data_IF_737057304948
#
_entry.id   IF_737057304948
#
_cell.length_a   1.000
_cell.length_b   1.000
_cell.length_c   1.000
_cell.angle_alpha   90.00
_cell.angle_beta   90.00
_cell.angle_gamma   90.00
#
_symmetry.space_group_name_H-M   'P 1'
#
loop_
_entity.id
_entity.type
_entity.pdbx_description
1 polymer ?
#
# COMPACT_ATOMS: atom_id res chain seq x y z
N UNK A 1 -6.11 11.75 19.01
CA UNK A 1 -6.71 11.54 18.24
C UNK A 1 -7.54 12.71 17.80
N UNK A 2 -8.39 13.27 18.14
CA UNK A 2 -9.15 14.46 18.17
C UNK A 2 -8.43 15.63 17.89
N UNK A 3 -7.20 15.93 17.83
CA UNK A 3 -6.69 16.68 17.97
C UNK A 3 -6.05 16.90 16.17
N UNK A 4 -5.61 15.44 15.77
CA UNK A 4 -5.42 15.00 14.46
C UNK A 4 -6.71 14.61 13.45
N UNK A 5 -7.57 15.11 13.85
CA UNK A 5 -9.05 14.30 12.99
C UNK A 5 -8.97 12.92 12.56
N UNK A 6 -8.87 12.29 14.00
CA UNK A 6 -9.02 11.00 13.29
C UNK A 6 -9.53 10.34 14.21
N UNK A 7 -11.02 9.71 13.64
CA UNK A 7 -11.94 8.91 14.33
C UNK A 7 -11.93 7.12 14.59
N UNK A 8 -10.87 6.85 14.11
CA UNK A 8 -10.72 5.26 14.18
C UNK A 8 -9.70 4.52 14.68
N UNK A 9 -9.76 3.73 15.58
CA UNK A 9 -8.45 3.19 16.32
C UNK A 9 -8.43 1.81 16.66
N UNK A 10 -7.02 1.41 15.90
CA UNK A 10 -7.00 -0.21 15.79
C UNK A 10 -6.12 -0.49 17.17
N UNK A 11 -6.62 -1.84 17.27
CA UNK A 11 -6.58 -2.32 19.03
C UNK A 11 -5.67 -3.74 18.60
N UNK A 12 -4.28 -4.16 18.96
CA UNK A 12 -3.46 -5.11 18.53
C UNK A 12 -2.99 -5.10 20.24
N UNK A 13 -2.48 -6.43 20.08
CA UNK A 13 -1.78 -6.43 21.94
C UNK A 13 -2.37 -7.85 22.73
N UNK A 14 -1.76 -7.64 24.24
CA UNK A 14 -2.21 -8.70 24.74
C UNK A 14 -2.42 -7.48 26.32
N UNK A 15 -3.82 -8.04 27.26
CA UNK A 15 -4.65 -9.32 26.65
C UNK A 15 -6.09 -9.02 25.97
N UNK A 16 -6.61 -9.68 25.44
CA UNK A 16 -7.74 -9.54 24.61
C UNK A 16 -9.29 -8.90 25.73
N UNK A 17 -9.30 -10.23 26.69
CA UNK A 17 -10.63 -9.80 27.42
C UNK A 17 -10.59 -8.75 28.29
N UNK A 18 -9.23 -8.41 28.52
CA UNK A 18 -9.00 -7.27 29.79
C UNK A 18 -8.99 -5.88 29.20
N UNK A 19 -7.42 -5.27 28.73
CA UNK A 19 -7.36 -4.28 28.54
C UNK A 19 -7.77 -3.68 26.84
N UNK A 20 -7.59 -4.79 25.93
CA UNK A 20 -8.55 -4.52 24.89
C UNK A 20 -9.93 -4.55 25.08
N UNK A 21 -10.43 -5.00 25.54
CA UNK A 21 -11.94 -5.31 25.69
C UNK A 21 -12.18 -4.11 26.17
N UNK A 22 -11.86 -3.50 27.33
CA UNK A 22 -12.00 -2.69 28.13
C UNK A 22 -11.49 -0.88 26.96
N UNK A 23 -10.64 -0.90 26.31
CA UNK A 23 -10.24 0.03 25.49
C UNK A 23 -11.08 0.30 24.25
N UNK A 24 -11.58 -1.19 23.67
CA UNK A 24 -12.37 -0.75 22.86
C UNK A 24 -13.91 -0.37 22.87
N UNK A 25 -14.45 -0.89 24.49
CA UNK A 25 -15.42 -0.74 24.94
C UNK A 25 -15.45 1.49 24.83
N UNK A 26 -14.25 2.02 25.79
CA UNK A 26 -14.46 3.38 25.95
C UNK A 26 -13.84 3.62 24.77
N UNK A 27 -13.41 3.53 23.43
CA UNK A 27 -13.10 4.22 22.55
C UNK A 27 -14.57 4.61 21.99
N UNK A 28 -15.30 3.26 21.99
CA UNK A 28 -16.62 3.41 20.91
C UNK A 28 -17.69 4.43 22.05
N UNK A 29 -17.88 4.54 23.34
CA UNK A 29 -18.06 5.64 24.32
C UNK A 29 -17.53 7.15 23.61
N UNK A 30 -16.47 7.06 23.27
CA UNK A 30 -15.78 8.55 23.05
C UNK A 30 -16.03 8.65 21.38
N UNK A 31 -17.01 7.99 20.56
CA UNK A 31 -17.02 8.13 19.09
C UNK A 31 -16.26 8.06 18.55
N UNK A 32 -15.18 6.90 18.94
CA UNK A 32 -14.06 6.17 18.28
C UNK A 32 -14.36 5.20 17.93
N UNK A 33 -14.34 4.62 16.45
CA UNK A 33 -14.69 3.88 15.84
C UNK A 33 -13.36 2.50 16.14
N UNK A 34 -13.81 1.57 17.42
CA UNK A 34 -12.21 0.26 17.24
C UNK A 34 -12.34 -0.74 16.61
N UNK A 35 -11.25 -0.70 15.96
CA UNK A 35 -10.95 -2.20 15.16
C UNK A 35 -9.85 -3.31 16.02
N UNK A 36 -10.50 -4.44 16.20
CA UNK A 36 -9.75 -5.53 16.93
C UNK A 36 -9.27 -5.93 15.43
N UNK A 37 -7.83 -6.26 15.82
CA UNK A 37 -6.92 -7.05 15.22
C UNK A 37 -7.03 -8.52 15.47
N UNK A 38 -8.18 -9.89 15.32
CA UNK A 38 -8.06 -10.95 15.49
C UNK A 38 -7.01 -12.19 15.90
N UNK A 39 -6.09 -12.10 14.53
CA UNK A 39 -4.75 -12.69 14.88
C UNK A 39 -3.63 -12.03 15.56
N UNK A 40 -3.83 -10.48 15.57
CA UNK A 40 -2.39 -9.82 16.10
C UNK A 40 -2.66 -9.51 17.73
N UNK A 41 -4.05 -10.36 18.41
CA UNK A 41 -4.09 -10.33 19.85
C UNK A 41 -3.99 -11.39 20.35
N UNK A 42 -3.67 -11.58 21.63
CA UNK A 42 -3.49 -12.89 22.46
C UNK A 42 -4.01 -12.68 24.02
N UNK A 43 -4.56 -13.83 24.20
CA UNK A 43 -5.53 -13.88 25.94
C UNK A 43 -4.78 -15.35 26.46
N UNK A 44 -5.12 -15.32 28.01
CA UNK A 44 -5.18 -16.29 28.35
C UNK A 44 -5.64 -18.04 28.19
N UNK A 45 -6.68 -17.33 27.23
CA UNK A 45 -7.28 -19.31 27.01
C UNK A 45 -7.78 -18.52 25.60
N UNK A 46 -7.86 -19.52 24.88
CA UNK A 46 -8.44 -19.26 23.42
C UNK A 46 -10.12 -18.73 23.49
N UNK A 47 -11.09 -19.38 24.94
CA UNK A 47 -12.48 -19.26 25.35
C UNK A 47 -12.20 -17.89 25.25
N UNK A 48 -11.32 -17.07 26.15
CA UNK A 48 -11.68 -15.56 26.08
C UNK A 48 -11.14 -14.96 25.18
N UNK A 49 -9.78 -14.98 24.64
CA UNK A 49 -10.24 -14.37 22.87
C UNK A 49 -10.77 -14.40 22.35
N UNK A 50 -12.04 -15.66 21.87
CA UNK A 50 -12.87 -15.65 21.12
C UNK A 50 -14.08 -14.68 21.38
N UNK A 51 -14.47 -15.09 23.01
CA UNK A 51 -14.98 -14.44 24.06
C UNK A 51 -15.41 -12.77 23.21
N UNK A 52 -13.90 -12.71 23.74
CA UNK A 52 -13.52 -10.62 23.16
C UNK A 52 -13.81 -10.97 21.55
N UNK A 53 -13.61 -11.47 20.71
CA UNK A 53 -13.88 -11.21 19.00
C UNK A 53 -15.47 -11.22 19.23
N UNK A 54 -16.38 -12.05 19.64
CA UNK A 54 -17.81 -11.76 19.24
C UNK A 54 -18.13 -11.07 20.45
N UNK A 55 -17.79 -10.09 21.32
CA UNK A 55 -18.52 -8.97 21.96
C UNK A 55 -18.35 -8.00 21.18
N UNK A 56 -17.28 -7.93 20.81
CA UNK A 56 -16.64 -6.58 19.63
C UNK A 56 -17.26 -6.30 18.51
N UNK A 57 -17.36 -7.87 18.33
CA UNK A 57 -18.14 -8.13 16.72
C UNK A 57 -19.66 -7.79 16.84
N UNK A 58 -20.34 -7.92 18.21
CA UNK A 58 -21.60 -7.51 18.58
C UNK A 58 -21.98 -6.25 18.75
N UNK A 59 -21.17 -5.77 19.96
CA UNK A 59 -21.39 -4.31 21.04
C UNK A 59 -20.41 -3.40 20.43
N UNK A 60 -19.49 -3.24 20.45
CA UNK A 60 -18.37 -1.85 20.49
C UNK A 60 -17.45 -1.75 19.39
N UNK A 61 -17.20 -2.96 18.49
CA UNK A 61 -17.05 -2.27 16.86
C UNK A 61 -16.81 -3.41 16.30
N UNK A 62 -15.58 -3.28 14.96
CA UNK A 62 -15.43 -4.48 13.75
C UNK A 62 -14.42 -5.25 14.59
N UNK A 63 -14.31 -6.16 14.35
CA UNK A 63 -13.38 -7.04 14.52
C UNK A 63 -12.54 -7.52 13.03
N UNK A 64 -11.18 -7.59 12.37
CA UNK A 64 -10.50 -7.29 11.24
C UNK A 64 -9.22 -8.40 11.23
N UNK A 65 -9.37 -9.34 10.64
CA UNK A 65 -7.69 -10.06 10.31
C UNK A 65 -6.25 -9.07 10.00
N UNK A 66 -5.36 -9.31 10.07
CA UNK A 66 -4.45 -8.58 10.09
C UNK A 66 -4.02 -8.12 8.33
N UNK A 67 -4.42 -9.19 7.58
CA UNK A 67 -4.72 -9.80 5.64
C UNK A 67 -5.60 -8.43 5.72
N UNK A 68 -6.99 -8.50 5.94
CA UNK A 68 -7.79 -7.78 5.85
C UNK A 68 -7.14 -5.91 5.79
N UNK A 69 -6.92 -5.94 6.90
CA UNK A 69 -6.12 -4.59 7.95
C UNK A 69 -5.34 -3.92 6.31
N UNK A 70 -4.35 -4.91 6.28
CA UNK A 70 -3.28 -4.61 5.22
C UNK A 70 -3.49 -4.07 3.48
N UNK A 71 -4.93 -4.64 3.79
CA UNK A 71 -5.58 -4.26 2.11
C UNK A 71 -6.39 -3.32 2.34
N UNK A 72 -6.72 -2.91 3.46
CA UNK A 72 -7.23 -1.44 3.83
C UNK A 72 -6.25 0.03 3.39
N UNK A 73 -5.23 -0.37 4.29
CA UNK A 73 -4.35 0.50 4.30
C UNK A 73 -2.86 0.71 3.54
N UNK A 74 -3.26 -0.41 2.86
CA UNK A 74 -2.24 -0.31 1.79
C UNK A 74 -2.64 0.83 0.70
N UNK A 75 -2.52 1.70 0.48
CA UNK A 75 -3.28 2.58 -0.75
C UNK A 75 -3.15 1.65 -1.98
N UNK A 76 -4.37 1.35 -2.54
CA UNK A 76 -3.94 1.07 -3.76
C UNK A 76 -3.09 1.83 -4.92
N UNK A 77 -1.85 1.29 -4.71
CA UNK A 77 -0.72 1.26 -5.25
C UNK A 77 -1.24 -0.03 -5.64
N UNK A 78 -2.14 0.03 -7.33
CA UNK A 78 -2.41 -0.75 -8.30
C UNK A 78 -1.09 -1.83 -8.05
N UNK A 79 -2.07 -3.02 -7.37
CA UNK A 79 -1.15 -4.38 -7.52
C UNK A 79 -1.67 -4.77 -9.03
N UNK A 80 -0.57 -4.67 -9.98
CA UNK A 80 -0.42 -5.21 -11.04
C UNK A 80 -0.90 -4.57 -12.32
N UNK A 81 -1.92 -3.82 -11.88
CA UNK A 81 -1.93 -3.06 -13.81
C UNK A 81 -0.90 -2.05 -13.68
N UNK A 82 0.16 -2.40 -14.15
CA UNK A 82 0.83 -1.36 -15.56
C UNK A 82 -0.29 0.14 -15.65
N UNK A 83 0.04 0.75 -15.14
CA UNK A 83 -0.70 2.20 -16.06
C UNK A 83 0.36 2.79 -16.81
N UNK A 84 0.39 3.58 -17.72
CA UNK A 84 1.03 4.73 -18.39
C UNK A 84 1.53 5.49 -17.02
N UNK A 85 0.13 6.08 -16.09
CA UNK A 85 0.53 6.94 -15.16
C UNK A 85 1.71 6.02 -13.90
N UNK A 86 1.67 4.89 -13.79
CA UNK A 86 2.31 4.57 -12.86
C UNK A 86 4.23 4.52 -13.24
N UNK A 87 4.26 4.40 -14.60
CA UNK A 87 5.34 4.29 -15.06
C UNK A 87 5.67 5.79 -15.04
N UNK A 88 5.08 6.44 -15.25
CA UNK A 88 5.70 7.90 -15.07
C UNK A 88 6.03 8.86 -13.85
N UNK A 89 5.16 8.19 -12.50
CA UNK A 89 5.62 8.49 -11.63
C UNK A 89 6.62 7.68 -11.02
N UNK A 90 7.14 6.51 -11.44
CA UNK A 90 8.70 6.02 -11.48
C UNK A 90 9.22 6.74 -12.18
N UNK A 91 9.46 6.93 -13.08
CA UNK A 91 10.12 8.18 -13.76
C UNK A 91 10.58 9.35 -12.90
N UNK A 92 9.42 10.04 -12.87
CA UNK A 92 9.35 11.46 -12.21
C UNK A 92 10.24 11.14 -10.70
N UNK A 93 9.68 9.89 -10.05
CA UNK A 93 10.75 9.80 -8.62
C UNK A 93 12.60 9.62 -8.58
N UNK A 94 12.65 8.79 -9.98
CA UNK A 94 14.06 8.68 -10.23
C UNK A 94 14.56 9.75 -10.72
N UNK A 95 14.01 10.56 -11.38
CA UNK A 95 14.54 11.44 -11.86
C UNK A 95 14.66 12.86 -11.07
N UNK A 96 13.74 12.61 -9.65
CA UNK A 96 13.41 13.93 -8.49
C UNK A 96 12.99 15.13 -9.19
N UNK A 97 12.04 14.84 -10.04
CA UNK A 97 11.22 15.96 -10.79
C UNK A 97 9.78 15.94 -10.42
N UNK A 98 9.41 17.09 -10.84
CA UNK A 98 7.91 16.90 -10.71
C UNK A 98 6.84 16.23 -11.57
N UNK A 99 6.16 15.31 -11.45
CA UNK A 99 5.18 14.53 -12.43
C UNK A 99 4.82 15.66 -13.64
N UNK A 100 3.87 16.78 -13.80
CA UNK A 100 3.87 17.69 -14.62
C UNK A 100 4.84 17.84 -15.48
N UNK A 101 6.16 17.66 -14.82
CA UNK A 101 7.19 18.08 -15.71
C UNK A 101 7.64 16.57 -16.84
N UNK A 102 6.82 15.77 -16.83
CA UNK A 102 7.04 14.45 -16.90
C UNK A 102 6.59 14.27 -18.73
N UNK A 103 6.51 14.53 -19.44
CA UNK A 103 5.89 13.79 -21.03
C UNK A 103 6.36 12.94 -20.59
N UNK A 104 4.81 11.78 -21.33
CA UNK A 104 5.00 10.45 -22.24
C UNK A 104 5.81 10.64 -23.70
N UNK A 105 5.93 11.57 -24.28
CA UNK A 105 6.01 11.68 -25.59
C UNK A 105 7.51 12.46 -25.61
N UNK A 106 7.90 12.77 -24.63
CA UNK A 106 9.15 13.50 -24.65
C UNK A 106 10.62 12.35 -24.16
N UNK A 107 11.59 12.74 -24.68
CA UNK A 107 12.90 12.03 -24.59
C UNK A 107 13.41 12.45 -23.18
N UNK A 108 13.46 11.60 -22.41
CA UNK A 108 13.94 11.29 -21.42
C UNK A 108 15.46 11.50 -21.07
N UNK A 109 16.25 11.65 -21.71
CA UNK A 109 17.25 12.13 -21.93
C UNK A 109 18.12 14.03 -21.56
N UNK A 110 16.63 14.28 -21.98
CA UNK A 110 16.45 15.78 -21.73
C UNK A 110 16.64 16.09 -20.23
N UNK A 111 15.45 15.24 -19.78
CA UNK A 111 15.65 15.58 -17.98
C UNK A 111 16.30 14.55 -17.43
N UNK A 112 17.48 14.17 -18.04
CA UNK A 112 18.59 13.79 -17.22
C UNK A 112 18.51 12.11 -16.68
N UNK A 113 17.77 11.32 -17.68
CA UNK A 113 17.80 10.05 -17.66
C UNK A 113 19.02 9.53 -18.05
N UNK A 114 20.14 8.77 -17.11
CA UNK A 114 21.02 8.36 -17.55
C UNK A 114 21.19 6.55 -17.46
N UNK A 115 22.05 5.82 -17.84
CA UNK A 115 22.14 4.35 -18.00
C UNK A 115 22.14 3.70 -16.59
N UNK A 116 22.33 4.48 -15.34
CA UNK A 116 22.36 4.02 -13.91
C UNK A 116 20.28 3.81 -13.43
N UNK A 117 20.18 5.12 -13.99
CA UNK A 117 18.29 5.32 -14.05
C UNK A 117 17.83 4.29 -14.82
N UNK A 118 18.64 4.29 -15.52
CA UNK A 118 17.60 2.76 -16.41
C UNK A 118 17.58 1.78 -15.93
N UNK A 119 19.20 1.21 -15.65
CA UNK A 119 19.20 0.07 -14.78
C UNK A 119 18.48 0.30 -13.77
N UNK A 120 18.33 1.03 -13.42
CA UNK A 120 17.33 1.15 -11.72
C UNK A 120 15.60 0.31 -11.87
N UNK A 121 15.21 1.62 -12.78
CA UNK A 121 14.00 1.38 -13.22
C UNK A 121 13.71 -0.36 -14.01
N UNK A 122 14.31 -0.62 -14.67
CA UNK A 122 14.30 -2.03 -15.20
C UNK A 122 14.85 -3.23 -14.53
N UNK A 123 15.33 -2.63 -13.32
CA UNK A 123 15.44 -4.47 -12.20
C UNK A 123 14.32 -3.64 -11.38
N UNK A 124 13.58 -2.08 -10.85
CA UNK A 124 12.29 -2.00 -9.92
C UNK A 124 11.13 -2.73 -10.89
N UNK A 125 11.26 -2.75 -12.13
CA UNK A 125 10.08 -3.56 -13.25
C UNK A 125 10.19 -4.90 -13.01
N UNK A 126 11.10 -5.20 -13.39
CA UNK A 126 11.15 -6.74 -13.28
C UNK A 126 11.19 -7.71 -12.42
N UNK A 127 11.04 -6.81 -11.12
CA UNK A 127 10.76 -7.15 -9.50
C UNK A 127 9.21 -7.42 -9.35
N UNK A 128 8.51 -6.26 -10.27
CA UNK A 128 7.04 -6.62 -10.05
C UNK A 128 6.41 -7.47 -11.45
N UNK A 129 7.35 -8.31 -11.74
CA UNK A 129 6.74 -8.95 -12.53
C UNK A 129 7.32 -8.80 -14.25
N UNK A 130 7.14 -7.64 -14.22
CA UNK A 130 7.16 -6.79 -15.63
C UNK A 130 8.43 -7.00 -16.43
N UNK A 131 8.36 -7.43 -17.81
CA UNK A 131 9.35 -8.06 -18.75
C UNK A 131 9.49 -7.09 -19.83
N UNK A 132 10.62 -5.95 -19.96
CA UNK A 132 10.96 -5.54 -20.96
C UNK A 132 12.56 -5.26 -20.54
N UNK A 133 12.53 -5.34 -22.26
CA UNK A 133 14.13 -5.77 -22.69
C UNK A 133 14.64 -4.12 -22.49
N UNK A 134 15.89 -4.60 -21.60
CA UNK A 134 17.32 -3.56 -21.41
C UNK A 134 17.54 -2.66 -22.86
N UNK A 135 17.92 -3.30 -24.00
CA UNK A 135 18.36 -2.74 -25.15
C UNK A 135 17.23 -1.68 -25.43
N UNK A 136 15.93 -2.62 -25.93
CA UNK A 136 15.12 -1.29 -26.06
C UNK A 136 14.75 -0.74 -25.36
N UNK A 137 15.02 -0.64 -23.88
CA UNK A 137 14.89 0.69 -22.97
C UNK A 137 15.83 1.70 -23.39
N UNK A 138 16.93 1.50 -23.42
CA UNK A 138 18.28 2.17 -24.10
C UNK A 138 18.16 2.58 -25.54
N UNK A 139 17.60 2.12 -26.31
CA UNK A 139 17.18 2.42 -27.76
C UNK A 139 16.15 3.24 -27.74
N UNK A 140 14.72 3.24 -26.92
CA UNK A 140 13.42 3.93 -26.98
C UNK A 140 13.92 5.03 -25.69
N UNK A 141 13.54 6.24 -25.75
CA UNK A 141 13.92 7.09 -24.69
C UNK A 141 12.65 7.78 -24.09
N UNK A 142 11.72 7.32 -24.81
CA UNK A 142 10.59 7.87 -24.12
C UNK A 142 9.62 7.03 -23.33
N UNK A 143 8.96 7.33 -22.20
CA UNK A 143 7.93 6.52 -21.50
C UNK A 143 6.88 5.39 -22.51
N UNK A 144 6.03 6.24 -23.28
CA UNK A 144 5.31 5.66 -24.32
C UNK A 144 5.44 4.77 -24.98
N UNK A 145 7.09 4.68 -25.82
CA UNK A 145 7.68 3.74 -26.25
C UNK A 145 8.16 2.32 -25.45
N UNK A 146 8.41 3.17 -23.99
CA UNK A 146 8.66 1.58 -22.97
C UNK A 146 6.84 0.81 -22.62
N UNK A 147 6.31 1.58 -22.68
CA UNK A 147 4.68 1.44 -22.62
C UNK A 147 3.91 0.00 -23.51
N UNK A 148 4.63 0.84 -24.88
CA UNK A 148 4.07 -0.23 -26.40
C UNK A 148 4.65 -1.53 -25.91
N UNK A 149 6.15 -1.46 -25.87
CA UNK A 149 6.63 -2.60 -25.55
C UNK A 149 6.37 -3.84 -24.40
N UNK A 150 5.89 -3.09 -23.52
CA UNK A 150 5.34 -3.86 -22.22
C UNK A 150 3.95 -4.35 -22.89
N UNK A 151 3.08 -3.40 -23.46
CA UNK A 151 1.33 -4.25 -24.17
C UNK A 151 1.82 -5.20 -25.36
N UNK A 152 2.71 -5.26 -26.28
CA UNK A 152 3.19 -6.30 -26.69
C UNK A 152 3.58 -7.43 -26.35
N UNK A 153 4.13 -7.16 -25.37
CA UNK A 153 4.78 -8.54 -24.51
C UNK A 153 3.73 -8.70 -23.88
N UNK A 154 2.82 -8.50 -23.38
CA UNK A 154 1.59 -9.21 -22.16
C UNK A 154 0.83 -9.51 -23.63
#
# INVERSE_FOLDING_TARGET
>A
MKEEQRDQLIIVGVYGHIGILSTALDAFMLDIKPFVIGDAIADFSKEDHLNTLKYVAGRSGSVKSVDEFIESVTPCSSSGELSLESMRQDVANILDVDLDEVDVDENLIFLGLDSIRVMTLHSRWKKRGIDIDLAEMVGKNTIKDWWDSVQVAA
#
